data_IF_844681057419
#
_entry.id   IF_844681057419
#
_cell.length_a   1.000
_cell.length_b   1.000
_cell.length_c   1.000
_cell.angle_alpha   90.00
_cell.angle_beta   90.00
_cell.angle_gamma   90.00
#
_symmetry.space_group_name_H-M   'P 1'
#
loop_
_entity.id
_entity.type
_entity.pdbx_description
1 polymer ?
#
# COMPACT_ATOMS: atom_id res chain seq x y z
N UNK A 1 19.09 -2.80 -10.23
CA UNK A 1 18.13 -3.46 -8.82
C UNK A 1 17.49 -4.84 -9.33
N UNK A 2 16.64 -4.84 -10.15
CA UNK A 2 15.66 -6.07 -10.56
C UNK A 2 16.89 -7.07 -10.86
N UNK A 3 17.82 -7.19 -11.87
CA UNK A 3 18.77 -7.81 -11.81
C UNK A 3 19.46 -8.79 -10.62
N UNK A 4 19.50 -8.33 -9.24
CA UNK A 4 19.93 -8.47 -7.90
C UNK A 4 18.80 -9.45 -7.35
N UNK A 5 17.66 -8.94 -7.76
CA UNK A 5 16.68 -9.98 -7.02
C UNK A 5 16.35 -11.24 -7.80
N UNK A 6 16.45 -10.79 -8.72
CA UNK A 6 16.52 -12.68 -9.71
C UNK A 6 18.15 -13.34 -8.90
N UNK A 7 19.17 -12.50 -9.26
CA UNK A 7 19.90 -13.68 -8.54
C UNK A 7 19.74 -13.77 -7.44
N UNK A 8 19.15 -13.38 -6.24
CA UNK A 8 19.22 -13.78 -4.92
C UNK A 8 18.59 -15.13 -5.02
N UNK A 9 17.14 -14.91 -6.31
CA UNK A 9 16.12 -16.36 -5.98
C UNK A 9 16.67 -17.07 -6.73
N UNK A 10 17.66 -17.04 -7.48
CA UNK A 10 18.42 -17.96 -8.18
C UNK A 10 19.30 -18.85 -7.53
N UNK A 11 20.47 -17.86 -7.01
CA UNK A 11 21.01 -18.40 -5.38
C UNK A 11 20.07 -19.09 -4.64
N UNK A 12 18.90 -18.91 -4.20
CA UNK A 12 18.05 -19.59 -3.46
C UNK A 12 17.77 -20.93 -3.05
N UNK A 13 17.38 -20.93 -5.13
CA UNK A 13 16.82 -22.10 -5.66
C UNK A 13 17.88 -23.01 -6.46
N UNK A 14 18.86 -23.25 -5.55
CA UNK A 14 19.89 -24.35 -6.35
C UNK A 14 19.68 -25.55 -6.25
N UNK A 15 17.93 -26.07 -5.00
CA UNK A 15 17.78 -27.58 -5.17
C UNK A 15 16.30 -27.48 -6.14
N UNK A 16 15.31 -26.76 -6.65
CA UNK A 16 14.31 -26.50 -6.98
C UNK A 16 14.27 -26.34 -8.44
N UNK A 17 13.21 -27.42 -9.32
CA UNK A 17 13.15 -27.28 -11.04
C UNK A 17 12.58 -26.41 -11.12
N UNK A 18 12.99 -25.90 -12.72
CA UNK A 18 12.92 -25.19 -13.57
C UNK A 18 11.57 -24.34 -13.44
N UNK A 19 11.65 -23.28 -13.21
CA UNK A 19 10.07 -22.37 -13.38
C UNK A 19 9.36 -22.64 -14.29
N UNK A 20 8.24 -23.21 -14.17
CA UNK A 20 7.10 -22.54 -15.50
C UNK A 20 6.89 -21.54 -15.57
N UNK A 21 6.04 -21.52 -16.84
CA UNK A 21 5.31 -20.12 -17.50
C UNK A 21 4.22 -19.70 -16.58
N UNK A 22 4.36 -18.97 -16.08
CA UNK A 22 2.59 -19.12 -14.96
C UNK A 22 1.89 -18.25 -16.16
N UNK A 23 0.88 -18.59 -16.64
CA UNK A 23 0.17 -17.78 -17.01
C UNK A 23 -0.79 -17.31 -16.45
N UNK A 24 -1.57 -17.87 -15.61
CA UNK A 24 -2.44 -17.42 -14.60
C UNK A 24 -2.50 -16.20 -13.20
N UNK A 25 -3.51 -15.65 -12.42
CA UNK A 25 -2.93 -14.48 -11.41
C UNK A 25 -2.44 -15.71 -10.50
N UNK A 26 -3.35 -16.60 -10.38
CA UNK A 26 -3.11 -17.56 -8.87
C UNK A 26 -1.62 -17.98 -8.67
N UNK A 27 -1.32 -18.84 -9.89
CA UNK A 27 -0.05 -19.42 -9.92
C UNK A 27 1.10 -18.12 -9.95
N UNK A 28 0.62 -16.83 -9.93
CA UNK A 28 1.95 -15.64 -10.04
C UNK A 28 1.96 -15.27 -8.73
N UNK A 29 1.15 -15.19 -7.63
CA UNK A 29 1.30 -14.98 -6.64
C UNK A 29 1.85 -16.40 -5.59
N UNK A 30 1.05 -17.36 -5.70
CA UNK A 30 1.94 -18.98 -5.59
C UNK A 30 3.54 -18.43 -5.63
N UNK A 31 4.01 -18.19 -6.45
CA UNK A 31 5.35 -18.38 -7.34
C UNK A 31 6.09 -17.20 -6.52
N UNK A 32 5.36 -16.02 -6.75
CA UNK A 32 5.92 -14.79 -4.88
C UNK A 32 6.97 -15.33 -3.91
N UNK A 33 5.85 -16.13 -3.67
CA UNK A 33 6.02 -16.66 -2.23
C UNK A 33 7.07 -17.87 -2.45
N UNK A 34 7.27 -18.36 -3.38
CA UNK A 34 8.46 -19.31 -3.64
C UNK A 34 10.14 -18.74 -3.56
N UNK A 35 9.91 -17.34 -4.52
CA UNK A 35 10.62 -16.22 -4.74
C UNK A 35 11.05 -15.78 -3.31
N UNK A 36 10.04 -15.08 -2.55
CA UNK A 36 10.32 -14.84 -1.19
C UNK A 36 11.25 -15.66 -0.38
N UNK A 37 10.76 -16.80 -0.02
CA UNK A 37 11.79 -18.05 0.84
C UNK A 37 13.10 -18.00 0.03
N UNK A 38 13.25 -18.19 -0.90
CA UNK A 38 14.10 -18.39 -1.85
C UNK A 38 15.38 -17.18 -1.21
N UNK A 39 15.07 -15.57 -1.65
CA UNK A 39 15.27 -14.60 -1.20
C UNK A 39 15.79 -14.81 0.27
N UNK A 40 14.75 -14.95 1.38
CA UNK A 40 15.08 -15.21 2.68
C UNK A 40 16.21 -15.40 2.84
N UNK A 41 16.11 -17.19 2.43
CA UNK A 41 17.48 -18.28 2.21
C UNK A 41 18.81 -17.76 2.37
N UNK A 42 18.77 -16.50 1.48
CA UNK A 42 19.88 -15.94 0.95
C UNK A 42 20.77 -15.32 1.68
N UNK A 43 19.97 -13.91 2.19
CA UNK A 43 20.06 -13.01 3.04
C UNK A 43 19.76 -13.52 4.37
N UNK A 44 19.13 -14.72 4.56
CA UNK A 44 19.81 -15.53 6.01
C UNK A 44 21.45 -15.74 6.59
N UNK A 45 22.21 -15.66 5.28
CA UNK A 45 23.19 -16.11 4.87
C UNK A 45 24.32 -15.03 5.52
N UNK A 46 23.66 -13.24 5.49
CA UNK A 46 24.26 -12.19 5.36
C UNK A 46 23.25 -11.16 6.79
N UNK A 47 23.32 -11.62 7.88
CA UNK A 47 22.25 -11.27 8.88
C UNK A 47 22.82 -9.59 9.37
N UNK A 48 24.27 -9.34 8.73
CA UNK A 48 24.97 -7.83 9.39
C UNK A 48 24.34 -6.76 8.59
N UNK A 49 23.48 -7.15 7.31
CA UNK A 49 23.18 -5.88 5.97
C UNK A 49 22.60 -4.42 7.17
N UNK A 50 21.18 -4.88 7.79
CA UNK A 50 20.80 -3.95 9.09
C UNK A 50 21.95 -3.31 9.94
N UNK A 51 22.49 -4.21 10.56
CA UNK A 51 23.65 -3.71 11.33
C UNK A 51 24.77 -2.73 11.06
N UNK A 52 24.98 -3.17 10.20
CA UNK A 52 26.20 -2.47 9.13
C UNK A 52 26.09 -0.97 8.77
N UNK A 53 24.52 -1.41 8.12
CA UNK A 53 23.87 -0.12 7.87
C UNK A 53 23.57 1.14 8.82
N UNK A 54 23.18 0.71 10.10
CA UNK A 54 23.08 1.46 11.45
C UNK A 54 24.23 1.62 11.92
N UNK A 55 25.38 0.99 11.87
CA UNK A 55 26.62 1.29 12.33
C UNK A 55 27.19 2.48 11.34
N UNK A 56 27.22 2.77 9.58
CA UNK A 56 27.18 3.33 9.16
C UNK A 56 26.71 4.59 9.32
N UNK A 57 24.96 4.90 9.89
CA UNK A 57 24.33 5.96 10.11
C UNK A 57 24.89 6.63 11.26
N UNK A 58 25.39 6.10 12.47
CA UNK A 58 26.31 6.73 13.90
C UNK A 58 27.29 6.96 13.42
N UNK A 59 28.21 6.40 12.31
CA UNK A 59 29.54 6.85 12.10
C UNK A 59 29.85 8.21 11.31
N UNK A 60 28.84 7.83 9.95
CA UNK A 60 28.61 9.15 8.67
C UNK A 60 28.42 10.69 9.13
N UNK A 61 27.54 10.97 10.38
CA UNK A 61 27.74 12.27 10.70
C UNK A 61 27.09 12.65 12.47
N UNK A 62 27.66 13.16 13.33
CA UNK A 62 27.15 13.71 14.31
C UNK A 62 26.33 15.19 13.68
N UNK A 63 25.83 15.20 12.94
CA UNK A 63 25.44 16.20 12.07
C UNK A 63 23.66 15.77 12.36
N UNK A 64 23.62 14.20 11.69
CA UNK A 64 22.53 13.80 11.78
C UNK A 64 21.33 13.87 13.49
N UNK A 65 20.62 14.98 13.47
CA UNK A 65 19.64 14.86 14.46
C UNK A 65 18.39 14.31 14.00
N UNK A 66 17.98 13.25 14.87
CA UNK A 66 16.60 12.35 14.19
C UNK A 66 16.44 11.78 13.20
N UNK A 67 15.31 11.24 13.10
CA UNK A 67 14.44 10.53 11.47
C UNK A 67 14.51 11.45 11.10
N UNK A 68 14.89 11.38 9.53
CA UNK A 68 14.35 12.03 8.41
C UNK A 68 14.53 10.74 7.37
N UNK A 69 13.40 10.28 6.40
CA UNK A 69 13.53 9.35 5.17
C UNK A 69 14.10 9.76 4.31
N UNK A 70 13.84 11.49 4.13
CA UNK A 70 14.69 11.96 2.85
C UNK A 70 16.05 12.15 2.65
N UNK A 71 16.23 12.67 4.32
CA UNK A 71 17.94 13.06 4.61
C UNK A 71 18.53 11.86 4.33
N UNK A 72 17.76 10.48 4.94
CA UNK A 72 18.28 9.18 4.75
C UNK A 72 18.89 8.89 4.03
N UNK A 73 18.58 9.26 2.32
CA UNK A 73 18.74 9.14 0.56
C UNK A 73 17.57 7.44 0.97
N UNK A 74 16.40 8.07 1.37
CA UNK A 74 15.40 7.10 0.92
C UNK A 74 14.29 7.72 -0.27
N UNK A 75 15.17 8.39 -1.08
CA UNK A 75 14.50 9.21 -2.10
C UNK A 75 12.88 8.84 -2.95
N UNK A 76 12.02 9.82 -2.98
CA UNK A 76 10.88 9.61 -3.68
C UNK A 76 10.92 8.89 -5.50
N UNK A 77 10.44 7.84 -5.58
CA UNK A 77 10.28 7.34 -6.78
C UNK A 77 9.13 6.87 -7.49
N UNK A 78 8.80 7.07 -8.53
CA UNK A 78 8.06 7.22 -9.53
C UNK A 78 7.51 5.82 -9.98
N UNK A 79 6.37 5.29 -9.60
CA UNK A 79 6.37 3.82 -9.66
C UNK A 79 5.50 3.31 -11.08
N UNK A 80 4.30 4.19 -10.99
CA UNK A 80 3.52 3.88 -12.10
C UNK A 80 2.46 4.88 -12.28
N UNK A 81 2.07 4.94 -13.30
CA UNK A 81 1.15 6.22 -14.19
C UNK A 81 0.27 5.05 -14.39
N UNK A 82 -1.48 5.38 -13.92
CA UNK A 82 -2.43 4.74 -14.11
C UNK A 82 -3.63 5.69 -14.78
N UNK A 83 -3.90 5.73 -16.01
CA UNK A 83 -5.16 6.64 -16.64
C UNK A 83 -5.94 5.86 -17.69
N UNK A 84 -6.97 6.82 -17.69
CA UNK A 84 -7.60 6.32 -18.73
C UNK A 84 -8.14 8.03 -19.03
N UNK A 85 -9.54 7.59 -19.95
CA UNK A 85 -9.40 9.43 -20.17
C UNK A 85 -10.76 10.36 -19.16
N UNK A 86 -10.49 9.70 -18.08
CA UNK A 86 -10.77 11.10 -16.84
C UNK A 86 -10.05 10.99 -15.93
N UNK A 87 -9.44 9.93 -15.97
CA UNK A 87 -8.46 9.65 -14.53
C UNK A 87 -6.52 9.75 -15.45
N UNK A 88 -5.78 10.47 -14.47
CA UNK A 88 -4.81 10.48 -15.13
C UNK A 88 -3.78 10.40 -13.85
N UNK A 89 -3.34 9.10 -12.92
CA UNK A 89 -2.57 9.59 -11.53
C UNK A 89 -1.43 8.61 -11.81
N UNK A 90 -0.39 9.60 -10.93
CA UNK A 90 1.19 9.32 -10.99
C UNK A 90 1.01 8.40 -9.61
N UNK A 91 1.22 7.21 -9.25
CA UNK A 91 2.00 6.45 -8.45
C UNK A 91 3.70 6.58 -7.79
N UNK A 92 3.47 7.60 -6.38
CA UNK A 92 5.39 8.01 -5.53
C UNK A 92 5.03 7.10 -4.91
N UNK A 93 5.95 6.33 -4.48
CA UNK A 93 6.71 6.04 -3.44
C UNK A 93 7.27 7.24 -2.28
N UNK A 94 6.59 7.32 -1.75
CA UNK A 94 7.19 8.34 -0.74
C UNK A 94 7.26 8.02 0.81
N UNK A 95 8.67 8.08 1.18
CA UNK A 95 8.40 7.83 2.64
C UNK A 95 7.42 8.94 3.51
N UNK A 96 7.66 8.64 4.93
CA UNK A 96 6.91 9.58 5.57
C UNK A 96 7.58 10.62 5.28
N UNK A 97 6.58 11.98 4.72
CA UNK A 97 7.50 13.38 4.58
C UNK A 97 7.83 14.29 5.88
N UNK A 98 8.19 13.13 6.99
CA UNK A 98 8.25 14.32 8.45
C UNK A 98 9.86 14.00 8.74
N UNK A 99 10.56 15.24 9.48
CA UNK A 99 11.48 15.08 10.38
C UNK A 99 10.93 15.06 11.58
N UNK A 100 11.71 14.09 12.62
CA UNK A 100 11.97 13.30 13.87
C UNK A 100 12.63 13.44 14.60
N UNK A 101 12.95 14.87 15.56
CA UNK A 101 14.01 14.24 16.03
C UNK A 101 13.91 13.66 17.39
N UNK A 102 12.84 13.69 18.04
CA UNK A 102 11.76 13.51 19.20
C UNK A 102 10.66 12.74 19.20
N UNK A 103 10.48 11.25 20.34
CA UNK A 103 9.52 10.68 19.71
C UNK A 103 8.03 11.48 19.54
N UNK A 104 7.65 12.17 20.49
CA UNK A 104 7.03 13.18 21.17
C UNK A 104 6.32 14.35 19.42
N UNK A 105 7.62 14.38 18.80
CA UNK A 105 7.29 15.73 17.88
C UNK A 105 7.98 15.15 16.40
N UNK A 106 7.36 15.62 15.50
CA UNK A 106 7.48 15.46 14.20
C UNK A 106 7.52 16.81 13.63
N UNK A 107 7.90 16.83 12.27
CA UNK A 107 7.73 18.68 11.71
C UNK A 107 7.23 17.80 10.05
N UNK A 108 6.92 18.76 9.41
CA UNK A 108 6.69 18.11 8.31
C UNK A 108 8.05 18.52 7.31
N UNK A 109 8.74 17.26 6.55
CA UNK A 109 9.78 17.82 5.95
C UNK A 109 10.04 19.02 4.96
N UNK A 110 11.14 19.71 4.86
CA UNK A 110 11.06 20.91 4.06
C UNK A 110 11.18 20.47 2.80
N UNK A 111 11.31 19.54 1.92
CA UNK A 111 11.55 19.26 0.42
C UNK A 111 10.13 18.88 0.20
N UNK A 112 9.65 18.02 1.01
CA UNK A 112 7.81 18.21 0.97
C UNK A 112 7.23 19.29 0.94
N UNK A 113 7.42 20.06 1.60
CA UNK A 113 7.01 21.80 1.42
C UNK A 113 7.48 21.99 0.34
N UNK A 114 8.65 21.97 -0.13
CA UNK A 114 8.41 22.73 -1.76
C UNK A 114 7.83 21.94 -2.54
N UNK A 115 7.56 20.24 -2.76
CA UNK A 115 7.07 19.53 -3.63
C UNK A 115 5.37 20.31 -3.70
N UNK A 116 5.07 20.48 -2.34
CA UNK A 116 3.62 20.78 -2.19
C UNK A 116 3.84 22.40 -2.80
N UNK A 117 4.25 23.58 -3.07
CA UNK A 117 4.62 24.73 -3.08
C UNK A 117 4.52 24.18 -4.85
N UNK A 118 5.50 23.64 -5.38
CA UNK A 118 5.52 23.04 -6.55
C UNK A 118 4.50 22.97 -7.66
N UNK A 119 3.59 21.90 -6.67
CA UNK A 119 2.16 21.49 -7.28
C UNK A 119 0.95 22.87 -6.78
N UNK A 120 0.74 23.36 -6.14
CA UNK A 120 0.55 24.63 -6.20
C UNK A 120 0.60 25.76 -7.03
N UNK A 121 1.88 25.89 -7.50
CA UNK A 121 2.39 26.47 -8.35
C UNK A 121 2.17 26.68 -9.79
N UNK A 122 1.85 25.24 -10.12
CA UNK A 122 1.58 25.10 -11.61
C UNK A 122 0.27 25.50 -11.96
N UNK A 123 -0.12 25.62 -13.35
CA UNK A 123 -1.32 26.39 -13.82
C UNK A 123 -2.67 25.85 -13.92
N UNK A 124 -2.28 24.16 -13.77
CA UNK A 124 -3.41 23.39 -13.24
C UNK A 124 -3.46 23.54 -11.59
N UNK A 125 -3.59 24.04 -10.66
CA UNK A 125 -3.54 23.25 -9.06
C UNK A 125 -3.26 21.82 -9.30
N UNK A 126 -2.25 21.53 -9.24
CA UNK A 126 -2.23 19.89 -8.90
C UNK A 126 -2.37 19.23 -7.25
N UNK A 127 -2.76 18.41 -7.29
CA UNK A 127 -3.37 17.75 -6.14
C UNK A 127 -2.35 16.60 -5.54
N UNK A 128 -1.70 16.76 -4.53
CA UNK A 128 -1.55 15.08 -4.27
C UNK A 128 -2.39 14.39 -2.93
N UNK A 129 -2.72 13.28 -3.27
CA UNK A 129 -3.44 12.03 -2.31
C UNK A 129 -2.38 11.82 -1.61
N UNK A 130 -1.99 11.83 -0.05
CA UNK A 130 -1.03 11.09 1.10
C UNK A 130 -2.20 10.06 1.69
N UNK A 131 -2.19 8.86 1.09
CA UNK A 131 -2.30 7.57 2.29
C UNK A 131 -1.86 7.43 3.05
N UNK A 132 -1.68 7.89 4.55
CA UNK A 132 -1.05 7.49 5.79
C UNK A 132 -1.15 6.28 6.47
N UNK A 133 -0.82 4.71 6.30
CA UNK A 133 -0.15 3.81 6.40
C UNK A 133 0.14 3.32 7.92
N UNK A 134 0.61 4.54 8.65
CA UNK A 134 0.21 4.19 10.15
C UNK A 134 -0.10 4.55 11.06
N UNK A 135 -0.16 3.94 12.18
CA UNK A 135 -1.50 3.95 13.14
C UNK A 135 -1.13 5.32 14.31
N UNK A 136 -2.11 5.72 14.01
CA UNK A 136 -2.14 7.46 15.01
C UNK A 136 -2.44 7.37 16.49
N UNK A 137 -3.30 5.92 16.71
CA UNK A 137 -3.34 5.44 18.54
C UNK A 137 -2.18 5.03 18.70
N UNK A 138 -0.96 4.90 17.98
CA UNK A 138 0.40 4.32 18.65
C UNK A 138 1.11 5.25 18.98
N UNK A 139 1.94 4.90 19.97
CA UNK A 139 2.28 6.32 20.76
C UNK A 139 3.46 6.57 20.41
N UNK A 140 4.31 5.80 19.05
CA UNK A 140 5.72 5.98 18.67
C UNK A 140 5.67 6.31 16.96
N UNK A 141 4.20 6.50 16.64
CA UNK A 141 3.78 7.05 14.91
C UNK A 141 2.89 8.16 15.47
N UNK A 142 2.25 8.42 16.60
CA UNK A 142 1.04 9.65 16.68
C UNK A 142 1.61 10.95 16.03
N UNK A 143 3.08 11.23 16.60
CA UNK A 143 3.39 12.32 16.43
C UNK A 143 3.80 12.93 14.72
N UNK A 144 3.95 11.67 14.09
CA UNK A 144 4.12 11.93 12.70
C UNK A 144 2.77 11.95 11.57
N UNK A 145 2.13 11.08 12.51
CA UNK A 145 0.30 11.43 11.32
C UNK A 145 -0.45 12.69 12.07
N UNK A 146 -0.08 12.98 13.28
CA UNK A 146 -0.58 14.33 13.24
C UNK A 146 0.07 15.53 12.41
N UNK A 147 1.16 16.13 12.31
CA UNK A 147 1.84 16.27 11.62
C UNK A 147 1.58 16.75 10.41
N UNK A 148 1.65 15.19 9.75
CA UNK A 148 0.99 15.14 8.30
C UNK A 148 -0.05 16.04 8.25
N UNK A 149 -1.14 15.81 9.13
CA UNK A 149 -2.72 15.86 8.93
C UNK A 149 -2.90 17.02 9.11
N UNK A 150 -2.15 17.56 10.26
CA UNK A 150 -2.86 19.51 10.42
C UNK A 150 -1.88 20.14 9.30
N UNK A 151 -0.61 19.52 8.52
CA UNK A 151 -0.24 19.72 7.16
C UNK A 151 -0.93 19.89 6.11
N UNK A 152 -1.87 19.70 6.13
CA UNK A 152 -2.71 19.79 4.67
C UNK A 152 -3.92 20.74 5.38
N UNK A 153 -4.23 21.21 6.53
CA UNK A 153 -4.94 22.39 7.12
C UNK A 153 -4.30 23.60 6.81
N UNK A 154 -2.96 23.72 6.56
CA UNK A 154 -2.42 25.24 6.21
C UNK A 154 -2.54 25.22 4.96
N UNK A 155 -3.11 26.95 4.99
CA UNK A 155 -3.52 27.51 3.89
C UNK A 155 -2.66 27.43 2.61
N UNK A 156 -1.76 27.67 2.87
CA UNK A 156 -0.64 27.45 1.41
C UNK A 156 -0.72 26.25 0.84
N UNK A 157 -1.10 24.80 1.57
CA UNK A 157 -1.45 23.79 0.83
C UNK A 157 -2.55 22.74 0.55
N UNK A 158 -3.37 23.46 1.28
CA UNK A 158 -5.09 23.04 1.15
C UNK A 158 -5.34 22.39 -0.20
N UNK A 159 -5.00 23.02 -1.09
CA UNK A 159 -5.29 22.39 -2.63
C UNK A 159 -4.48 21.94 -3.09
N UNK A 160 -3.46 22.09 -2.61
CA UNK A 160 -2.13 20.68 -3.32
C UNK A 160 -2.38 19.18 -2.40
N UNK A 161 -3.02 19.62 -0.80
CA UNK A 161 -2.42 18.17 -0.38
C UNK A 161 -3.89 17.81 0.31
N UNK A 162 -3.85 15.92 0.03
CA UNK A 162 -4.97 15.87 0.89
C UNK A 162 -4.14 14.47 1.69
N UNK A 163 -5.22 13.91 2.95
CA UNK A 163 -4.23 13.39 3.88
C UNK A 163 -5.35 12.60 4.17
N UNK A 164 -5.44 11.13 4.31
CA UNK A 164 -6.21 10.06 4.87
C UNK A 164 -5.18 9.09 5.33
N UNK A 165 -5.87 8.64 6.77
CA UNK A 165 -4.99 7.58 7.53
C UNK A 165 -5.32 6.18 7.65
N UNK A 166 -5.10 5.41 7.19
CA UNK A 166 -5.70 3.97 7.06
C UNK A 166 -4.79 3.26 7.21
N UNK A 167 -4.75 2.52 8.86
CA UNK A 167 -3.70 2.08 9.95
C UNK A 167 -3.63 0.78 9.11
N UNK A 168 -2.11 0.20 9.44
CA UNK A 168 -1.93 -0.98 9.19
C UNK A 168 -1.30 -1.47 10.54
N UNK A 169 -1.43 -1.01 11.66
CA UNK A 169 -0.69 -1.64 12.43
C UNK A 169 -1.87 -1.57 13.88
N UNK A 170 -3.38 -1.22 13.99
CA UNK A 170 -4.12 -1.50 14.58
C UNK A 170 -4.07 -2.93 14.57
N UNK A 171 -4.75 -3.46 16.14
CA UNK A 171 -5.07 -5.00 16.15
C UNK A 171 -6.21 -5.36 15.84
N UNK A 172 -7.13 -4.39 15.04
CA UNK A 172 -8.23 -4.62 14.17
C UNK A 172 -7.53 -5.10 13.15
N UNK A 173 -6.75 -4.11 12.16
CA UNK A 173 -5.92 -4.46 10.71
C UNK A 173 -5.47 -5.64 11.28
N UNK A 174 -4.81 -6.11 12.61
CA UNK A 174 -3.83 -7.52 12.88
C UNK A 174 -4.95 -8.43 13.13
N UNK A 175 -5.96 -8.22 12.72
CA UNK A 175 -6.67 -9.48 13.71
C UNK A 175 -6.43 -9.96 14.99
N UNK A 176 -5.37 -9.21 15.67
CA UNK A 176 -5.05 -9.71 17.23
C UNK A 176 -5.50 -9.35 18.02
N UNK A 177 -5.57 -9.65 19.53
CA UNK A 177 -5.88 -9.71 20.67
C UNK A 177 -6.90 -9.77 20.62
N UNK A 178 -8.03 -9.11 21.25
CA UNK A 178 -9.47 -9.60 21.29
C UNK A 178 -10.47 -9.92 19.20
N UNK A 179 -9.42 -9.93 19.03
CA UNK A 179 -10.16 -9.93 17.11
C UNK A 179 -9.59 -10.75 16.60
N UNK A 180 -9.10 -12.59 17.52
CA UNK A 180 -8.34 -13.32 17.24
C UNK A 180 -9.85 -14.44 16.97
N UNK A 181 -10.57 -14.64 17.61
CA UNK A 181 -11.86 -15.50 17.50
C UNK A 181 -12.83 -15.27 16.82
N UNK A 182 -12.85 -14.19 16.23
CA UNK A 182 -14.51 -13.40 15.94
C UNK A 182 -14.20 -13.74 14.45
N UNK A 183 -14.60 -15.08 14.57
CA UNK A 183 -14.75 -15.87 13.02
C UNK A 183 -16.38 -15.72 12.42
N UNK A 184 -17.28 -14.95 13.10
CA UNK A 184 -18.75 -14.97 12.82
C UNK A 184 -18.33 -13.64 11.59
N UNK A 185 -19.11 -13.84 10.36
CA UNK A 185 -19.03 -12.93 9.67
C UNK A 185 -19.97 -11.66 9.46
N UNK A 186 -20.77 -11.74 10.28
CA UNK A 186 -21.89 -10.59 10.57
C UNK A 186 -20.87 -9.76 11.41
N UNK A 187 -20.72 -10.62 12.66
CA UNK A 187 -20.26 -9.65 13.34
C UNK A 187 -18.68 -9.02 12.46
N UNK A 188 -17.81 -9.47 12.62
CA UNK A 188 -16.80 -9.16 11.78
C UNK A 188 -17.24 -7.77 10.80
N UNK A 189 -18.03 -7.88 9.88
CA UNK A 189 -18.26 -7.09 8.71
C UNK A 189 -19.11 -5.74 10.00
N UNK A 190 -20.24 -5.90 11.06
CA UNK A 190 -19.98 -4.55 11.40
C UNK A 190 -18.98 -4.00 12.36
N UNK A 191 -18.06 -4.70 12.84
CA UNK A 191 -16.98 -4.02 13.77
C UNK A 191 -16.50 -3.58 12.45
N UNK A 192 -15.85 -4.01 11.65
CA UNK A 192 -14.93 -3.37 10.23
C UNK A 192 -16.17 -1.74 9.79
N UNK A 193 -17.16 -1.78 9.78
CA UNK A 193 -18.00 -0.89 9.56
C UNK A 193 -17.61 0.18 10.60
N UNK A 194 -17.68 -0.41 11.66
CA UNK A 194 -17.53 0.40 13.52
C UNK A 194 -16.10 1.04 13.60
N UNK A 195 -14.98 0.40 12.94
CA UNK A 195 -13.78 0.73 13.00
C UNK A 195 -13.76 2.15 12.04
N UNK A 196 -14.44 2.45 10.89
CA UNK A 196 -14.14 3.49 9.97
C UNK A 196 -15.04 4.25 10.27
N UNK A 197 -16.03 4.39 11.14
CA UNK A 197 -17.27 4.88 11.49
C UNK A 197 -16.47 5.64 12.80
N UNK A 198 -15.73 4.97 13.78
CA UNK A 198 -15.24 6.04 15.04
C UNK A 198 -14.24 6.52 14.97
N UNK A 199 -13.34 6.32 13.14
CA UNK A 199 -12.51 7.64 12.85
C UNK A 199 -10.87 7.64 13.47
N UNK A 200 -10.85 8.22 13.96
CA UNK A 200 -9.53 8.71 14.84
C UNK A 200 -9.49 7.79 16.09
N UNK A 201 -10.79 7.45 16.97
CA UNK A 201 -10.63 6.43 18.04
C UNK A 201 -10.06 4.81 17.41
N UNK A 202 -10.09 4.69 15.88
CA UNK A 202 -9.90 3.48 15.60
C UNK A 202 -8.23 3.36 14.57
N UNK A 203 -7.70 4.46 15.04
CA UNK A 203 -6.46 4.97 13.96
C UNK A 203 -6.83 5.80 12.76
N UNK A 204 -8.37 5.50 12.31
CA UNK A 204 -8.50 6.60 10.94
C UNK A 204 -8.39 8.03 10.92
N UNK A 205 -8.13 8.83 10.04
CA UNK A 205 -8.56 10.03 9.69
C UNK A 205 -9.06 10.57 8.65
N UNK A 206 -10.08 11.05 8.33
CA UNK A 206 -10.36 11.31 6.92
C UNK A 206 -11.08 13.03 7.09
N UNK A 207 -10.46 13.93 6.21
CA UNK A 207 -10.41 15.34 6.46
C UNK A 207 -12.01 15.40 5.75
N UNK A 208 -11.84 16.87 6.88
CA UNK A 208 -13.72 17.43 6.86
C UNK A 208 -14.43 17.66 5.19
N UNK A 209 -13.31 17.58 4.55
CA UNK A 209 -13.67 17.57 2.75
C UNK A 209 -14.36 16.06 2.62
N UNK A 210 -14.32 14.98 3.43
CA UNK A 210 -14.84 13.81 3.08
C UNK A 210 -16.19 14.25 3.66
N UNK A 211 -17.44 13.71 2.36
CA UNK A 211 -18.77 13.73 2.77
C UNK A 211 -18.81 12.48 3.66
N UNK A 212 -19.08 12.46 4.90
CA UNK A 212 -18.79 11.28 5.73
C UNK A 212 -20.45 10.30 5.48
N UNK A 213 -21.14 11.02 5.29
CA UNK A 213 -22.68 9.75 4.74
C UNK A 213 -21.95 8.96 3.68
N UNK A 214 -21.74 10.03 2.66
CA UNK A 214 -21.55 9.09 1.37
C UNK A 214 -20.33 7.73 1.63
N UNK A 215 -19.35 8.37 2.60
CA UNK A 215 -18.43 7.38 2.80
C UNK A 215 -18.60 6.02 3.59
N UNK A 216 -19.51 6.43 4.40
CA UNK A 216 -20.28 5.14 5.18
C UNK A 216 -21.54 4.68 3.91
N UNK A 217 -22.18 5.20 3.64
CA UNK A 217 -22.40 4.26 2.11
C UNK A 217 -21.75 3.42 1.52
N UNK A 218 -20.64 4.17 1.06
CA UNK A 218 -19.90 3.27 0.43
C UNK A 218 -19.23 1.65 0.71
N UNK A 219 -18.79 2.34 2.39
CA UNK A 219 -18.22 1.04 3.08
C UNK A 219 -19.34 0.28 3.51
N UNK A 220 -20.85 0.56 4.21
CA UNK A 220 -21.39 -0.77 3.76
C UNK A 220 -21.52 -1.29 2.50
N UNK A 221 -21.93 -0.59 1.19
CA UNK A 221 -21.88 -1.31 -0.12
C UNK A 221 -20.60 -2.32 0.22
N UNK A 222 -19.42 -1.61 0.08
CA UNK A 222 -17.98 -2.46 -0.35
C UNK A 222 -17.86 -3.66 0.53
N UNK A 223 -18.07 -3.58 1.90
CA UNK A 223 -18.54 -4.65 3.04
C UNK A 223 -18.97 -5.84 2.48
N UNK A 224 -20.83 -5.80 1.85
CA UNK A 224 -21.38 -6.50 1.45
C UNK A 224 -20.81 -6.97 0.03
N UNK A 225 -20.48 -6.29 -0.59
CA UNK A 225 -19.68 -6.93 -1.99
C UNK A 225 -18.68 -7.74 -1.61
N UNK A 226 -17.63 -7.21 -0.87
CA UNK A 226 -16.34 -7.84 -0.78
C UNK A 226 -16.67 -9.66 -0.10
N UNK A 227 -18.06 -9.29 0.88
CA UNK A 227 -18.38 -10.73 1.36
C UNK A 227 -19.04 -11.47 0.21
N UNK A 228 -19.68 -11.23 -0.45
CA UNK A 228 -20.67 -11.78 -1.52
C UNK A 228 -19.73 -12.07 -2.46
N UNK A 229 -19.02 -11.28 -3.06
CA UNK A 229 -17.90 -11.74 -4.17
C UNK A 229 -16.79 -12.61 -3.83
N UNK A 230 -15.95 -11.92 -3.11
CA UNK A 230 -14.71 -12.44 -2.70
C UNK A 230 -14.94 -13.50 -1.73
N UNK A 231 -15.87 -13.97 -0.64
CA UNK A 231 -16.14 -15.11 0.06
C UNK A 231 -17.16 -15.64 -0.12
N UNK A 232 -17.84 -15.72 -0.89
CA UNK A 232 -19.15 -16.41 -1.14
C UNK A 232 -20.24 -16.39 0.10
N UNK A 233 -20.22 -15.26 0.72
CA UNK A 233 -21.49 -14.92 1.51
C UNK A 233 -21.10 -16.11 2.77
N UNK A 234 -19.99 -17.02 2.98
CA UNK A 234 -19.61 -17.48 4.34
C UNK A 234 -20.18 -17.00 5.47
N UNK A 235 -20.75 -17.48 6.17
CA UNK A 235 -21.55 -17.39 7.77
C UNK A 235 -19.89 -17.25 8.77
N UNK A 236 -19.07 -17.92 8.33
CA UNK A 236 -17.56 -18.02 8.90
C UNK A 236 -16.68 -17.73 8.17
N UNK A 237 -16.13 -16.55 8.71
CA UNK A 237 -14.60 -15.98 8.15
C UNK A 237 -13.60 -16.44 9.32
N UNK A 238 -12.78 -17.15 8.88
CA UNK A 238 -11.14 -17.85 9.66
C UNK A 238 -11.01 -16.40 9.97
N UNK A 239 -9.64 -16.75 10.42
CA UNK A 239 -8.74 -15.62 10.97
C UNK A 239 -8.04 -14.88 9.44
N UNK A 240 -7.51 -15.87 8.32
CA UNK A 240 -6.72 -15.71 7.40
C UNK A 240 -7.91 -15.13 6.45
N UNK A 241 -9.09 -15.34 6.35
CA UNK A 241 -10.21 -14.41 5.18
C UNK A 241 -10.18 -13.13 5.55
N UNK A 242 -10.15 -12.91 7.29
CA UNK A 242 -10.57 -11.73 8.25
C UNK A 242 -9.13 -10.75 7.42
N UNK A 243 -8.07 -11.32 7.43
CA UNK A 243 -7.00 -10.48 7.00
C UNK A 243 -7.07 -9.79 5.30
N UNK A 244 -7.26 -11.12 4.76
CA UNK A 244 -7.61 -10.52 3.71
C UNK A 244 -8.72 -9.65 3.09
N UNK A 245 -10.04 -10.00 3.56
CA UNK A 245 -10.88 -9.06 3.35
C UNK A 245 -10.37 -7.80 3.60
N UNK A 246 -9.90 -7.46 4.84
CA UNK A 246 -9.46 -6.23 5.65
C UNK A 246 -8.49 -5.36 4.02
N UNK A 247 -7.48 -6.27 3.57
CA UNK A 247 -6.88 -5.36 2.48
C UNK A 247 -7.55 -5.19 1.38
N UNK A 248 -8.83 -6.56 0.64
CA UNK A 248 -9.29 -5.98 -0.63
C UNK A 248 -10.20 -4.94 0.09
N UNK A 249 -10.48 -4.59 1.14
CA UNK A 249 -11.71 -3.30 1.68
C UNK A 249 -10.73 -2.02 1.43
N UNK A 250 -9.45 -2.13 1.89
CA UNK A 250 -8.39 -1.05 1.85
C UNK A 250 -7.97 -0.73 0.40
N UNK A 251 -7.97 -1.81 -0.52
CA UNK A 251 -7.61 -1.35 -2.08
C UNK A 251 -9.01 -0.80 -2.41
N UNK A 252 -10.21 -1.31 -1.82
CA UNK A 252 -11.64 -0.86 -2.67
C UNK A 252 -11.96 0.61 -1.91
N UNK A 253 -11.61 0.83 -0.70
CA UNK A 253 -11.78 2.00 -0.15
C UNK A 253 -10.95 3.24 -0.70
N UNK A 254 -9.30 2.24 -0.77
CA UNK A 254 -8.10 3.74 -1.61
C UNK A 254 -8.75 3.79 -2.88
N UNK A 255 -9.71 3.25 -3.66
CA UNK A 255 -9.97 3.88 -4.91
C UNK A 255 -10.97 5.20 -5.08
N UNK A 256 -11.84 4.80 -3.77
CA UNK A 256 -12.64 5.57 -3.59
C UNK A 256 -12.58 7.09 -3.52
N UNK A 257 -11.38 6.91 -2.52
CA UNK A 257 -10.59 8.27 -1.95
C UNK A 257 -10.06 8.92 -3.01
N UNK A 258 -9.20 8.32 -3.90
CA UNK A 258 -8.78 8.48 -5.51
C UNK A 258 -10.56 9.33 -6.08
N UNK A 259 -11.20 8.95 -6.30
CA UNK A 259 -12.20 9.22 -6.86
C UNK A 259 -12.66 10.98 -5.99
N UNK A 260 -12.40 10.62 -4.65
CA UNK A 260 -13.36 11.96 -4.34
C UNK A 260 -12.63 13.08 -3.77
N UNK A 261 -11.13 12.57 -4.01
CA UNK A 261 -10.06 14.16 -4.25
C UNK A 261 -9.50 14.33 -5.84
N UNK A 262 -9.92 13.11 -6.59
CA UNK A 262 -9.14 13.58 -7.80
C UNK A 262 -7.55 13.75 -7.65
N UNK A 263 -6.78 13.45 -7.51
CA UNK A 263 -5.26 13.71 -7.15
C UNK A 263 -4.33 13.58 -8.77
N UNK A 264 -3.60 14.24 -8.63
CA UNK A 264 -2.84 14.39 -9.47
C UNK A 264 -1.70 13.35 -9.25
N UNK A 265 -1.23 13.08 -8.13
CA UNK A 265 -0.24 12.50 -7.26
C UNK A 265 -0.96 11.69 -6.41
N UNK A 266 -0.28 10.28 -6.36
CA UNK A 266 -0.88 9.40 -4.94
C UNK A 266 0.57 8.79 -4.45
N UNK A 267 0.16 8.84 -2.81
CA UNK A 267 1.48 8.11 -2.22
C UNK A 267 0.75 7.29 -1.22
N UNK A 268 1.62 6.17 -1.01
CA UNK A 268 0.43 4.73 0.52
C UNK A 268 1.95 4.96 1.05
N UNK A 269 2.17 5.73 2.20
CA UNK A 269 3.30 5.31 3.03
C UNK A 269 3.05 5.25 4.31
N UNK A 270 4.21 4.66 5.14
CA UNK A 270 4.47 4.63 6.10
C UNK A 270 6.02 5.62 6.61
N UNK A 271 6.36 5.47 7.69
CA UNK A 271 7.25 5.51 8.65
C UNK A 271 8.77 5.73 7.53
N UNK A 272 8.87 4.92 6.86
CA UNK A 272 10.18 4.96 5.96
C UNK A 272 9.79 4.21 4.15
N UNK A 273 7.88 3.62 4.09
CA UNK A 273 7.62 3.37 2.81
C UNK A 273 8.69 2.27 2.15
N UNK A 274 9.32 1.35 3.39
CA UNK A 274 10.22 0.43 3.29
C UNK A 274 9.39 -0.95 2.60
N UNK A 275 8.54 -1.16 3.69
CA UNK A 275 7.58 -2.66 3.88
C UNK A 275 6.30 -2.37 3.48
N UNK A 276 5.81 -1.60 4.47
CA UNK A 276 3.90 -1.90 4.28
C UNK A 276 3.75 -0.53 2.93
N UNK A 277 4.34 0.40 2.96
CA UNK A 277 3.95 1.14 2.30
C UNK A 277 4.27 0.60 0.85
N UNK A 278 5.46 -0.31 0.33
CA UNK A 278 5.82 -0.99 -1.16
C UNK A 278 4.66 -2.32 -1.09
N UNK A 279 4.35 -2.78 -0.16
CA UNK A 279 3.32 -3.53 -0.30
C UNK A 279 2.00 -3.06 -0.75
N UNK A 280 1.59 -2.07 0.36
CA UNK A 280 0.80 -1.47 -0.38
C UNK A 280 0.45 -0.79 -2.08
N UNK A 281 1.79 -0.52 -2.15
CA UNK A 281 1.40 0.29 -3.56
C UNK A 281 1.53 -0.55 -4.16
N UNK A 282 2.53 -1.60 -4.40
CA UNK A 282 2.58 -3.34 -5.47
C UNK A 282 0.95 -3.87 -5.31
N UNK A 283 0.34 -4.06 -4.51
CA UNK A 283 -0.79 -4.17 -3.99
C UNK A 283 -1.79 -3.64 -5.02
N UNK A 284 -1.96 -1.79 -5.09
CA UNK A 284 -2.51 -1.18 -5.58
C UNK A 284 -2.90 -1.56 -7.22
N UNK A 285 -1.04 -1.73 -7.34
CA UNK A 285 -0.68 -1.68 -9.14
C UNK A 285 -1.44 -3.36 -9.30
N UNK A 286 -0.60 -4.27 -8.34
CA UNK A 286 -1.54 -5.41 -9.31
C UNK A 286 -3.10 -5.52 -9.00
N UNK A 287 -3.56 -5.43 -8.24
CA UNK A 287 -5.32 -5.08 -8.50
C UNK A 287 -5.73 -4.38 -9.22
N UNK A 288 -5.56 -3.31 -9.78
CA UNK A 288 -5.54 -2.59 -11.00
C UNK A 288 -5.21 -3.10 -12.44
N UNK A 289 -4.06 -3.49 -12.22
CA UNK A 289 -3.58 -4.72 -13.94
C UNK A 289 -4.39 -5.65 -13.78
N UNK A 290 -5.02 -6.04 -12.64
CA UNK A 290 -5.65 -7.87 -12.87
C UNK A 290 -7.35 -7.02 -13.57
N UNK A 291 -8.02 -5.99 -12.47
CA UNK A 291 -9.06 -5.47 -12.64
C UNK A 291 -9.32 -4.88 -14.76
N UNK A 292 -8.42 -4.97 -15.20
CA UNK A 292 -8.59 -4.00 -16.53
C UNK A 292 -7.73 -4.59 -17.17
N UNK A 293 -7.01 -5.42 -17.47
CA UNK A 293 -5.93 -6.20 -18.10
C UNK A 293 -6.39 -8.11 -18.09
N UNK A 294 -6.15 -8.36 -19.39
CA UNK A 294 -5.93 -9.90 -19.30
C UNK A 294 -5.35 -10.48 -18.11
N UNK A 295 -5.46 -11.82 -17.69
CA UNK A 295 -5.59 -12.60 -16.84
C UNK A 295 -3.65 -12.92 -16.90
N UNK A 296 -2.87 -12.80 -17.98
CA UNK A 296 -1.91 -12.95 -18.12
C UNK A 296 -0.94 -12.03 -18.04
N UNK A 297 0.40 -12.10 -16.89
CA UNK A 297 1.55 -11.68 -16.53
C UNK A 297 2.55 -11.54 -17.71
N UNK A 298 2.93 -10.51 -18.52
CA UNK A 298 4.33 -10.54 -18.88
C UNK A 298 5.62 -10.27 -17.57
N UNK A 299 6.12 -10.56 -18.45
CA UNK A 299 7.80 -11.10 -18.17
C UNK A 299 8.44 -9.65 -17.15
N UNK A 300 7.92 -8.74 -17.98
CA UNK A 300 8.15 -7.09 -17.51
C UNK A 300 7.25 -6.63 -16.29
N UNK A 301 6.02 -6.67 -16.52
CA UNK A 301 4.98 -6.79 -15.35
C UNK A 301 5.51 -7.47 -13.70
N UNK A 302 6.03 -8.75 -14.07
CA UNK A 302 6.26 -9.42 -12.82
C UNK A 302 7.21 -9.01 -12.25
N UNK A 303 8.68 -8.86 -13.22
CA UNK A 303 9.89 -8.07 -13.20
C UNK A 303 9.50 -7.09 -12.37
N UNK A 304 8.91 -5.93 -12.63
CA UNK A 304 8.18 -4.80 -12.27
C UNK A 304 7.47 -4.91 -10.69
N UNK A 305 6.43 -5.40 -10.64
CA UNK A 305 6.27 -6.36 -9.33
C UNK A 305 7.27 -6.39 -8.09
N UNK A 306 7.97 -7.23 -8.51
CA UNK A 306 9.07 -7.72 -8.10
C UNK A 306 10.10 -6.65 -7.88
N UNK A 307 10.21 -5.88 -8.38
CA UNK A 307 10.92 -4.67 -8.17
C UNK A 307 10.26 -3.78 -6.81
N UNK A 308 9.29 -3.71 -7.17
CA UNK A 308 7.99 -2.94 -6.22
C UNK A 308 8.58 -3.23 -4.75
N UNK A 309 8.75 -4.42 -4.71
CA UNK A 309 8.41 -5.10 -3.41
C UNK A 309 9.80 -5.26 -2.78
N UNK A 310 10.73 -5.53 -3.72
CA UNK A 310 11.99 -5.81 -2.77
C UNK A 310 13.12 -4.66 -2.80
N UNK A 311 13.13 -3.91 -3.50
CA UNK A 311 14.06 -2.64 -4.50
C UNK A 311 14.36 -2.11 -2.75
N UNK A 312 12.93 -1.41 -2.04
CA UNK A 312 13.08 -0.67 -0.84
C UNK A 312 13.14 -1.45 0.55
N UNK A 313 13.33 -2.51 0.65
CA UNK A 313 13.86 -3.30 1.46
C UNK A 313 15.16 -3.38 1.59
N UNK A 314 15.71 -4.17 -0.01
CA UNK A 314 16.98 -4.28 -0.62
C UNK A 314 17.99 -3.16 -0.26
N UNK A 315 17.61 -1.89 -0.53
CA UNK A 315 18.09 -0.98 -0.80
C UNK A 315 18.57 0.28 0.29
N UNK A 316 17.61 0.14 0.98
CA UNK A 316 17.40 1.19 1.86
C UNK A 316 18.04 0.46 3.33
N UNK A 317 17.12 -0.78 3.55
CA UNK A 317 17.31 -1.65 4.64
C UNK A 317 18.26 -2.51 4.65
N UNK A 318 18.77 -3.25 3.37
CA UNK A 318 19.67 -4.12 2.86
C UNK A 318 19.30 -5.57 3.88
N UNK A 319 17.53 -5.89 3.70
CA UNK A 319 17.18 -7.08 3.83
C UNK A 319 16.11 -7.17 3.23
N UNK A 320 15.31 -8.64 3.44
CA UNK A 320 14.01 -8.55 2.47
C UNK A 320 12.93 -7.95 3.24
N UNK A 321 11.78 -7.84 2.48
CA UNK A 321 10.58 -6.87 3.03
C UNK A 321 9.96 -7.90 4.05
N UNK A 322 9.52 -7.01 4.89
CA UNK A 322 8.89 -7.57 6.21
C UNK A 322 7.41 -8.70 6.07
N UNK A 323 7.59 -9.86 6.59
CA UNK A 323 7.54 -11.14 5.65
C UNK A 323 5.48 -11.21 6.04
N UNK A 324 5.20 -10.94 6.86
CA UNK A 324 3.48 -10.48 6.89
C UNK A 324 3.39 -9.15 6.60
N UNK A 325 3.53 -8.06 6.10
CA UNK A 325 3.41 -7.32 4.83
C UNK A 325 3.03 -7.99 3.41
N UNK A 326 4.64 -8.74 3.29
CA UNK A 326 4.32 -9.71 2.20
C UNK A 326 3.27 -10.96 1.92
N UNK A 327 3.04 -11.80 2.96
CA UNK A 327 1.93 -12.15 3.16
C UNK A 327 0.32 -11.76 3.14
N UNK A 328 0.70 -11.06 3.80
CA UNK A 328 -0.71 -9.94 3.45
C UNK A 328 -1.23 -9.55 2.13
N UNK A 329 -0.66 -8.91 1.74
CA UNK A 329 -1.10 -8.69 0.17
C UNK A 329 -0.74 -9.60 -0.86
N UNK A 330 0.05 -10.53 -0.82
CA UNK A 330 0.09 -11.80 -1.72
C UNK A 330 -1.20 -12.64 -1.76
N UNK A 331 -1.49 -12.94 -0.11
CA UNK A 331 -2.60 -13.91 0.20
C UNK A 331 -4.09 -13.34 -0.13
N UNK A 332 -4.19 -11.74 -0.46
CA UNK A 332 -5.33 -11.12 -0.69
C UNK A 332 -5.51 -11.29 -2.09
N UNK A 333 -4.45 -10.69 -2.68
CA UNK A 333 -4.55 -10.78 -3.94
C UNK A 333 -4.54 -11.86 -4.86
N UNK A 334 -4.24 -13.17 -4.24
CA UNK A 334 -4.63 -14.15 -4.66
C UNK A 334 -6.02 -14.92 -4.49
N UNK A 335 -6.64 -14.44 -3.38
CA UNK A 335 -8.18 -14.61 -3.50
C UNK A 335 -9.28 -13.69 -4.71
N UNK A 336 -8.34 -12.46 -4.84
CA UNK A 336 -8.71 -11.72 -5.90
C UNK A 336 -8.80 -12.21 -7.20
N UNK A 337 -7.28 -12.51 -7.51
CA UNK A 337 -7.07 -13.32 -8.38
C UNK A 337 -7.52 -14.58 -8.76
N UNK A 338 -8.37 -15.66 -7.72
CA UNK A 338 -9.22 -16.54 -8.32
C UNK A 338 -10.14 -16.33 -8.82
N UNK A 339 -11.06 -15.21 -8.19
CA UNK A 339 -12.36 -15.31 -8.46
C UNK A 339 -12.27 -14.17 -9.77
N UNK A 340 -11.35 -13.34 -10.27
CA UNK A 340 -11.07 -12.84 -11.69
C UNK A 340 -11.14 -14.21 -12.32
N UNK A 341 -10.23 -14.87 -12.29
CA UNK A 341 -10.37 -16.49 -13.21
C UNK A 341 -11.31 -17.32 -13.11
N UNK A 342 -12.01 -17.51 -12.45
CA UNK A 342 -13.81 -17.77 -12.42
C UNK A 342 -14.46 -17.19 -12.80
N UNK A 343 -14.61 -15.47 -12.77
CA UNK A 343 -15.78 -14.47 -13.12
C UNK A 343 -15.27 -13.23 -13.06
N UNK A 344 -14.56 -12.95 -14.17
CA UNK A 344 -13.64 -11.35 -14.39
C UNK A 344 -14.88 -10.94 -14.78
N UNK A 345 -16.10 -10.55 -15.62
CA UNK A 345 -16.82 -9.88 -16.26
C UNK A 345 -18.02 -9.46 -14.96
N UNK A 346 -18.22 -10.71 -14.03
CA UNK A 346 -19.15 -10.45 -13.29
C UNK A 346 -18.40 -9.50 -12.07
N UNK A 347 -17.52 -9.71 -11.65
CA UNK A 347 -16.33 -9.32 -10.96
C UNK A 347 -15.84 -8.11 -11.01
N UNK A 348 -15.56 -7.62 -12.39
CA UNK A 348 -15.46 -6.52 -12.49
C UNK A 348 -16.70 -5.28 -12.81
N UNK A 349 -17.74 -5.97 -13.51
CA UNK A 349 -19.44 -5.41 -12.75
C UNK A 349 -19.64 -4.86 -11.93
N UNK A 350 -19.60 -5.77 -10.81
CA UNK A 350 -19.70 -5.64 -9.33
C UNK A 350 -18.79 -4.47 -8.53
N UNK A 351 -17.82 -4.46 -8.62
CA UNK A 351 -16.55 -3.46 -8.33
C UNK A 351 -17.26 -2.19 -8.84
N UNK A 352 -17.52 -2.27 -10.28
CA UNK A 352 -17.83 -1.09 -10.77
C UNK A 352 -18.93 -0.32 -10.22
N UNK A 353 -19.88 -0.80 -9.95
CA UNK A 353 -20.98 -0.31 -9.27
C UNK A 353 -20.46 0.55 -8.03
N UNK A 354 -19.35 0.06 -7.56
CA UNK A 354 -19.33 1.21 -6.41
C UNK A 354 -18.54 2.59 -6.51
N UNK A 355 -17.93 2.83 -8.06
CA UNK A 355 -17.73 3.85 -8.20
C UNK A 355 -18.41 4.49 -9.40
N UNK A 356 -18.41 6.24 -9.48
CA UNK A 356 -18.74 6.60 -10.57
C UNK A 356 -17.66 6.90 -11.50
N UNK A 357 -16.38 7.30 -11.53
CA UNK A 357 -15.31 6.69 -12.13
C UNK A 357 -15.02 5.69 -12.86
N UNK A 358 -14.53 5.45 -14.10
CA UNK A 358 -14.27 4.06 -14.61
C UNK A 358 -13.27 3.64 -14.44
N UNK A 359 -12.98 3.13 -13.15
CA UNK A 359 -11.40 2.69 -12.79
C UNK A 359 -11.17 1.34 -12.90
N UNK A 360 -12.13 0.82 -14.04
CA UNK A 360 -12.40 -0.62 -14.41
C UNK A 360 -12.75 -0.79 -16.06
N UNK A 361 -12.58 -0.09 -16.89
CA UNK A 361 -12.67 0.30 -18.44
C UNK A 361 -12.09 0.97 -18.64
N UNK A 362 -11.14 0.52 -20.16
CA UNK A 362 -9.95 0.97 -20.14
C UNK A 362 -8.95 1.46 -19.61
N UNK A 363 -8.70 1.57 -18.53
CA UNK A 363 -7.58 2.29 -17.63
C UNK A 363 -6.27 1.23 -17.71
N UNK A 364 -5.24 2.26 -18.15
CA UNK A 364 -3.95 1.82 -19.14
C UNK A 364 -2.87 1.97 -17.46
N UNK A 365 -2.69 0.75 -17.06
CA UNK A 365 -1.31 1.17 -15.72
C UNK A 365 -0.62 0.94 -16.93
N UNK A 366 0.67 1.60 -16.33
CA UNK A 366 1.53 2.00 -16.99
C UNK A 366 3.33 2.82 -16.36
N UNK A 367 3.73 0.98 -16.20
CA UNK A 367 4.75 1.49 -15.07
C UNK A 367 5.77 2.42 -15.64
N UNK A 368 6.77 3.13 -14.46
CA UNK A 368 8.36 3.61 -14.69
C UNK A 368 8.98 3.09 -15.32
N UNK A 369 9.48 3.99 -16.60
CA UNK A 369 11.08 2.97 -16.85
C UNK A 369 12.16 3.12 -15.50
N UNK A 370 12.33 1.69 -15.16
CA UNK A 370 13.49 1.79 -15.02
C UNK A 370 14.70 2.31 -15.19
N UNK A 371 14.63 3.83 -14.37
CA UNK A 371 16.27 4.40 -14.48
C UNK A 371 17.89 3.31 -14.01
#
# INVERSE_FOLDING_TARGET
>A
MVALIHALIEKGNRDAATQSQTASPLALFNNLRDQDESIRIVLKQYPNGPLMKTIRLFSEDGQMKGFDPLKQQNQPVHLYTFASEKIHISCIRLPCPTSQQFIAKAEIAEEFTGFLRALSAQKRDQRHLLINLQDRTSWHEHARCIAIEKGQKKSKFASALAVVTLPKNTDFYMQSGSYIEWDDAAEFMKQLKEQVASAEQCGFFFPEEIDQAQLLSFVEQAVHLIHAVFFGGKERLVHKNRLDFIEIFYLLLTLKLIEDFRPDTLSLSCKDAVDTGASASAGLYAFLRMMNNSTHWSKEEKDFLLWMLYAPALSVRERAIDVQRFNRMTSALAVVGAELEAHHQDVVAACSKLYQLPFFKELVVKEATSA
#
